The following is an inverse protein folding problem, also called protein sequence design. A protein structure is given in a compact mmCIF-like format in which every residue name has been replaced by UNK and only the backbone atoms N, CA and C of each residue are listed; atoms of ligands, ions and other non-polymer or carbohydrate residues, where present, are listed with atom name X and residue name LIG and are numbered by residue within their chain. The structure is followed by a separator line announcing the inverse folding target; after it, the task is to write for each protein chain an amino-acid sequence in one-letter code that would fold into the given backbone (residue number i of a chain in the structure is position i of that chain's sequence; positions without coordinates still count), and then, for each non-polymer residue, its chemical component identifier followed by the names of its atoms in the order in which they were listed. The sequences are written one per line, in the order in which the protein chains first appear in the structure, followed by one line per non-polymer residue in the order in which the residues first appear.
data_IF_772967600610
#
_entry.id   IF_772967600610
#
_cell.length_a   1.000
_cell.length_b   1.000
_cell.length_c   1.000
_cell.angle_alpha   90.00
_cell.angle_beta   90.00
_cell.angle_gamma   90.00
#
_symmetry.space_group_name_H-M   'P 1'
#
loop_
_entity.id
_entity.type
_entity.pdbx_description
1 polymer ?
#
# COMPACT_ATOMS: atom_id res chain seq x y z
N UNK A 1 -56.32 -9.25 -44.48
CA UNK A 1 -55.89 -9.00 -43.48
C UNK A 1 -55.79 -9.12 -42.46
N UNK A 2 -54.62 -8.27 -41.96
CA UNK A 2 -53.36 -8.44 -40.91
C UNK A 2 -53.46 -9.25 -39.53
N UNK A 3 -53.11 -10.18 -39.11
CA UNK A 3 -52.39 -9.66 -37.80
C UNK A 3 -51.48 -11.11 -37.19
N UNK A 4 -50.00 -10.81 -36.73
CA UNK A 4 -48.83 -10.97 -36.32
C UNK A 4 -48.92 -11.33 -34.94
N UNK A 5 -47.90 -12.53 -34.71
CA UNK A 5 -47.49 -12.78 -34.16
C UNK A 5 -46.20 -13.88 -34.03
N UNK A 6 -44.79 -12.97 -34.25
CA UNK A 6 -44.16 -13.48 -34.24
C UNK A 6 -43.06 -14.17 -33.00
N UNK A 7 -43.36 -15.60 -32.44
CA UNK A 7 -42.37 -15.65 -31.74
C UNK A 7 -41.31 -16.26 -31.73
N UNK A 8 -40.03 -15.50 -32.03
CA UNK A 8 -39.23 -16.47 -32.18
C UNK A 8 -38.27 -16.93 -30.98
N UNK A 9 -38.10 -18.00 -30.11
CA UNK A 9 -37.12 -18.50 -29.53
C UNK A 9 -35.91 -19.07 -30.17
N UNK A 10 -35.08 -18.09 -29.69
CA UNK A 10 -33.43 -17.94 -30.07
C UNK A 10 -32.92 -19.23 -29.61
N UNK A 11 -32.73 -20.06 -30.04
CA UNK A 11 -32.03 -21.34 -30.06
C UNK A 11 -30.70 -21.14 -29.35
N UNK A 12 -29.97 -21.33 -28.51
CA UNK A 12 -28.93 -21.19 -27.59
C UNK A 12 -28.10 -22.06 -28.17
N UNK A 13 -26.96 -21.59 -28.90
CA UNK A 13 -25.43 -22.34 -29.14
C UNK A 13 -24.97 -23.36 -28.27
N UNK A 14 -24.63 -24.31 -27.92
CA UNK A 14 -24.01 -24.70 -26.84
C UNK A 14 -22.22 -24.21 -26.83
N UNK A 15 -22.34 -23.70 -25.61
CA UNK A 15 -20.77 -23.62 -25.89
C UNK A 15 -19.74 -24.70 -25.43
N UNK A 16 -18.87 -24.52 -26.40
CA UNK A 16 -17.60 -25.56 -26.69
C UNK A 16 -16.87 -24.52 -26.01
N UNK A 17 -16.20 -25.70 -24.74
CA UNK A 17 -15.04 -25.10 -24.36
C UNK A 17 -13.65 -24.45 -25.27
N UNK A 18 -13.71 -23.14 -25.75
CA UNK A 18 -12.77 -22.59 -26.10
C UNK A 18 -12.07 -21.71 -25.31
N UNK A 19 -10.40 -22.00 -25.54
CA UNK A 19 -9.67 -21.26 -24.83
C UNK A 19 -10.07 -19.92 -25.42
N UNK A 20 -10.66 -18.93 -24.54
CA UNK A 20 -10.47 -17.52 -25.30
C UNK A 20 -8.89 -17.40 -24.98
N UNK A 21 -8.62 -17.06 -26.10
CA UNK A 21 -7.10 -15.72 -26.50
C UNK A 21 -7.79 -14.26 -26.18
N UNK A 22 -7.43 -14.36 -24.90
CA UNK A 22 -8.06 -12.60 -24.56
C UNK A 22 -6.97 -11.78 -25.22
N UNK A 23 -7.65 -10.83 -26.19
CA UNK A 23 -6.93 -10.01 -26.90
C UNK A 23 -6.51 -9.17 -25.26
N UNK A 24 -5.01 -9.44 -26.20
CA UNK A 24 -4.07 -8.31 -25.31
C UNK A 24 -3.95 -8.02 -23.83
N UNK A 25 -3.27 -8.59 -23.09
CA UNK A 25 -3.03 -7.90 -22.03
C UNK A 25 -2.42 -6.41 -21.53
N UNK A 26 -3.20 -5.40 -21.94
CA UNK A 26 -2.74 -4.11 -22.54
C UNK A 26 -1.92 -3.93 -21.62
N UNK A 27 -0.17 -4.14 -21.82
CA UNK A 27 0.91 -4.11 -21.19
C UNK A 27 1.13 -4.78 -19.61
N UNK A 28 0.46 -5.45 -19.31
CA UNK A 28 0.16 -5.51 -17.81
C UNK A 28 1.70 -6.81 -17.62
N UNK A 29 1.81 -6.88 -16.27
CA UNK A 29 2.43 -8.04 -16.16
C UNK A 29 2.25 -8.67 -14.96
N UNK A 30 2.60 -9.58 -14.67
CA UNK A 30 2.68 -10.42 -13.44
C UNK A 30 3.77 -10.20 -12.37
N UNK A 31 3.74 -9.37 -11.42
CA UNK A 31 4.43 -9.24 -10.00
C UNK A 31 4.73 -10.43 -9.18
N UNK A 32 5.78 -10.56 -9.12
CA UNK A 32 6.06 -12.14 -8.10
C UNK A 32 5.71 -11.60 -6.37
N UNK A 33 5.03 -12.22 -5.71
CA UNK A 33 4.33 -11.72 -4.70
C UNK A 33 4.96 -13.01 -3.25
N UNK A 34 5.32 -14.47 -3.92
CA UNK A 34 5.81 -14.59 -3.10
C UNK A 34 7.90 -14.72 -2.86
N UNK A 35 7.67 -14.74 -1.65
CA UNK A 35 9.20 -14.07 -0.98
C UNK A 35 9.98 -15.29 -1.08
N UNK A 36 9.91 -16.52 -1.74
CA UNK A 36 10.66 -17.57 -2.54
C UNK A 36 10.68 -17.87 -4.14
N UNK A 37 10.40 -16.88 -4.31
CA UNK A 37 9.84 -16.87 -6.06
C UNK A 37 8.40 -17.58 -5.99
N UNK A 38 8.61 -17.56 -7.41
CA UNK A 38 7.10 -18.24 -8.38
C UNK A 38 7.98 -19.05 -9.38
N UNK A 39 7.66 -20.47 -9.72
CA UNK A 39 8.09 -21.25 -10.88
C UNK A 39 7.42 -20.91 -12.29
N UNK A 40 7.72 -20.43 -13.40
CA UNK A 40 7.30 -20.05 -14.28
C UNK A 40 7.20 -21.93 -15.24
N UNK A 41 5.98 -22.40 -15.79
CA UNK A 41 5.58 -23.69 -16.05
C UNK A 41 5.63 -23.40 -17.90
N UNK A 42 5.55 -24.71 -18.30
CA UNK A 42 5.07 -24.94 -19.60
C UNK A 42 3.99 -25.05 -19.91
N UNK A 43 2.97 -25.36 -19.04
CA UNK A 43 1.21 -25.44 -18.78
C UNK A 43 0.60 -25.18 -17.70
N UNK A 44 -0.63 -24.72 -17.89
CA UNK A 44 -1.59 -23.99 -16.58
C UNK A 44 -1.66 -25.46 -15.44
N UNK A 45 -0.37 -26.42 -15.18
CA UNK A 45 -1.06 -27.23 -13.74
C UNK A 45 0.14 -27.26 -13.40
N UNK A 46 0.72 -27.57 -11.94
CA UNK A 46 1.38 -27.90 -10.85
C UNK A 46 2.37 -29.00 -11.30
N UNK A 47 1.81 -30.01 -12.16
CA UNK A 47 2.95 -31.51 -12.95
C UNK A 47 3.21 -30.38 -14.18
N UNK A 48 2.76 -29.57 -14.98
CA UNK A 48 4.10 -29.35 -16.12
C UNK A 48 5.22 -28.79 -15.60
N UNK A 49 5.84 -28.54 -17.00
CA UNK A 49 7.89 -28.73 -16.47
C UNK A 49 7.63 -27.39 -16.22
N UNK A 50 9.17 -27.24 -15.84
CA UNK A 50 9.34 -25.86 -14.88
C UNK A 50 10.42 -25.33 -16.12
N UNK A 51 9.95 -24.28 -16.45
CA UNK A 51 10.93 -22.95 -17.80
C UNK A 51 11.77 -22.61 -17.23
N UNK A 52 11.39 -21.87 -15.95
CA UNK A 52 12.44 -21.29 -14.62
C UNK A 52 11.49 -20.78 -13.44
N UNK A 53 12.15 -19.87 -12.38
CA UNK A 53 11.52 -19.18 -11.99
C UNK A 53 11.70 -17.49 -12.11
N UNK A 54 10.90 -16.77 -10.99
CA UNK A 54 10.68 -15.66 -11.18
C UNK A 54 11.14 -15.18 -9.14
N UNK A 55 11.83 -14.11 -8.71
CA UNK A 55 11.98 -13.73 -7.56
C UNK A 55 10.85 -12.98 -7.37
N UNK A 56 10.86 -12.81 -5.43
CA UNK A 56 9.48 -11.73 -5.27
C UNK A 56 10.55 -10.06 -6.34
N UNK A 57 9.62 -9.83 -6.04
CA UNK A 57 8.74 -8.49 -6.66
C UNK A 57 9.86 -8.28 -8.39
N UNK A 58 10.32 -9.24 -8.89
CA UNK A 58 10.67 -9.63 -10.64
C UNK A 58 9.12 -9.89 -10.86
N UNK A 59 9.00 -9.31 -12.34
CA UNK A 59 7.63 -9.29 -13.29
C UNK A 59 8.26 -10.25 -14.74
N UNK A 60 6.97 -10.49 -14.92
CA UNK A 60 6.89 -10.72 -16.53
C UNK A 60 5.56 -10.59 -16.95
N UNK A 61 5.77 -10.02 -18.34
CA UNK A 61 5.03 -9.64 -19.20
C UNK A 61 3.15 -10.67 -19.29
N UNK A 62 2.61 -10.20 -19.20
CA UNK A 62 1.00 -11.38 -19.26
C UNK A 62 0.68 -11.04 -20.71
N UNK A 63 0.17 -12.16 -21.08
CA UNK A 63 -0.26 -12.28 -22.94
C UNK A 63 -1.34 -12.88 -22.49
N UNK A 64 -2.03 -13.96 -21.22
CA UNK A 64 -3.46 -14.32 -21.66
C UNK A 64 -3.62 -15.49 -19.83
N UNK A 65 -4.47 -16.00 -20.25
CA UNK A 65 -4.88 -16.84 -18.56
C UNK A 65 -5.52 -18.08 -19.42
N UNK A 66 -5.43 -19.05 -18.40
CA UNK A 66 -5.85 -20.34 -18.63
C UNK A 66 -6.26 -20.83 -17.22
N UNK A 67 -7.64 -20.90 -16.95
CA UNK A 67 -8.14 -21.27 -15.76
C UNK A 67 -7.63 -20.54 -14.43
N UNK A 68 -6.89 -21.21 -13.69
CA UNK A 68 -6.04 -19.93 -12.62
C UNK A 68 -5.22 -19.48 -12.79
N UNK A 69 -4.24 -19.53 -13.63
CA UNK A 69 -3.30 -19.41 -14.05
C UNK A 69 -2.94 -18.26 -15.26
N UNK A 70 -1.78 -17.38 -15.01
CA UNK A 70 -2.29 -16.66 -15.76
C UNK A 70 -0.50 -16.91 -17.17
N UNK A 71 -1.35 -16.80 -18.53
CA UNK A 71 0.00 -16.95 -19.38
C UNK A 71 0.89 -15.66 -19.27
N UNK A 72 2.36 -16.35 -19.54
CA UNK A 72 3.07 -14.99 -19.29
C UNK A 72 4.41 -14.92 -20.40
N UNK A 73 4.92 -13.72 -20.86
CA UNK A 73 6.25 -14.21 -22.17
C UNK A 73 7.19 -14.32 -21.30
N UNK A 74 8.10 -15.01 -20.97
CA UNK A 74 9.34 -15.42 -20.35
C UNK A 74 10.42 -16.02 -21.13
N UNK A 75 11.17 -15.71 -21.35
CA UNK A 75 12.66 -15.75 -22.03
C UNK A 75 12.28 -15.77 -23.79
N UNK A 76 11.07 -15.32 -24.22
CA UNK A 76 10.48 -15.20 -25.68
C UNK A 76 10.06 -16.61 -26.16
N UNK A 77 9.34 -17.38 -24.68
CA UNK A 77 8.58 -18.22 -24.80
C UNK A 77 7.35 -18.00 -23.84
N UNK A 78 5.83 -19.08 -24.56
CA UNK A 78 5.35 -18.77 -23.16
C UNK A 78 5.66 -19.78 -21.67
N UNK A 79 5.03 -18.84 -21.43
CA UNK A 79 5.08 -19.80 -19.67
C UNK A 79 3.55 -19.36 -18.97
N UNK A 80 3.80 -20.25 -17.68
CA UNK A 80 2.42 -19.61 -17.19
C UNK A 80 2.92 -19.61 -15.38
N UNK A 81 2.07 -19.10 -14.62
CA UNK A 81 2.34 -18.30 -13.15
C UNK A 81 1.44 -18.69 -12.57
N UNK A 82 1.15 -19.25 -11.48
CA UNK A 82 0.12 -19.36 -10.39
C UNK A 82 -1.00 -18.04 -10.45
N UNK A 83 -1.82 -18.01 -10.40
CA UNK A 83 -2.28 -16.15 -9.86
C UNK A 83 -1.94 -16.08 -8.31
N UNK A 84 -2.33 -16.83 -7.56
CA UNK A 84 -2.40 -16.85 -5.79
C UNK A 84 -0.69 -16.12 -5.44
N UNK A 85 0.32 -16.54 -6.19
CA UNK A 85 1.70 -15.83 -6.35
C UNK A 85 2.21 -14.34 -6.95
N UNK A 86 1.03 -14.01 -7.58
CA UNK A 86 1.37 -12.97 -8.20
C UNK A 86 0.30 -11.97 -8.52
N UNK A 87 0.50 -10.22 -8.33
CA UNK A 87 -0.27 -9.23 -8.67
C UNK A 87 -0.34 -9.32 -10.01
N UNK A 88 -1.72 -9.08 -10.48
CA UNK A 88 -1.66 -8.50 -11.54
C UNK A 88 -2.77 -7.33 -12.36
N UNK A 89 -2.42 -6.07 -13.05
CA UNK A 89 -3.10 -4.89 -12.57
C UNK A 89 -4.49 -4.90 -13.73
N UNK A 90 -5.58 -4.50 -12.99
CA UNK A 90 -7.04 -4.32 -13.85
C UNK A 90 -7.62 -2.82 -13.67
N UNK A 91 -8.43 -2.54 -14.40
CA UNK A 91 -8.98 -1.70 -14.75
C UNK A 91 -10.78 -1.52 -14.29
N UNK A 92 -11.11 -1.49 -13.64
CA UNK A 92 -12.67 -1.46 -13.86
C UNK A 92 -13.73 -0.43 -15.00
N UNK A 93 -14.17 -1.38 -15.52
CA UNK A 93 -15.49 -0.78 -16.76
C UNK A 93 -16.42 -1.09 -16.54
N UNK A 94 -17.60 -0.77 -15.40
CA UNK A 94 -18.78 -0.60 -15.09
C UNK A 94 -19.44 0.32 -15.03
N UNK A 95 -20.54 0.77 -15.44
CA UNK A 95 -21.53 2.09 -15.85
C UNK A 95 -21.77 2.55 -14.24
N UNK A 96 -22.15 1.71 -13.34
CA UNK A 96 -22.86 2.13 -12.17
C UNK A 96 -22.13 1.23 -10.87
N UNK A 97 -21.11 1.27 -11.14
CA UNK A 97 -19.70 0.36 -10.06
C UNK A 97 -20.18 -1.32 -10.21
N UNK A 98 -18.91 -1.73 -9.89
CA UNK A 98 -18.99 -3.35 -9.89
C UNK A 98 -18.49 -3.99 -8.34
N UNK A 99 -19.77 -4.69 -7.74
CA UNK A 99 -19.99 -5.55 -6.65
C UNK A 99 -18.37 -6.21 -6.21
N UNK A 100 -17.95 -6.35 -5.50
CA UNK A 100 -17.17 -7.09 -4.46
C UNK A 100 -17.80 -8.20 -3.43
N UNK A 101 -17.74 -9.53 -3.64
CA UNK A 101 -18.40 -10.44 -3.16
C UNK A 101 -17.77 -11.63 -2.48
N UNK A 102 -17.97 -11.81 -1.32
CA UNK A 102 -17.50 -13.13 -0.38
C UNK A 102 -16.84 -14.20 -1.34
N UNK A 103 -17.44 -14.77 -2.50
CA UNK A 103 -17.09 -15.73 -3.02
C UNK A 103 -17.30 -15.48 -4.49
N UNK A 104 -16.66 -16.26 -5.69
CA UNK A 104 -16.59 -16.16 -6.91
C UNK A 104 -17.72 -16.32 -7.94
N UNK A 105 -19.07 -15.91 -7.67
CA UNK A 105 -20.07 -15.91 -8.05
C UNK A 105 -20.86 -14.98 -8.11
N UNK A 106 -22.24 -14.91 -8.31
CA UNK A 106 -23.58 -14.05 -8.25
C UNK A 106 -24.24 -14.37 -6.92
N UNK A 107 -24.26 -15.61 -6.83
CA UNK A 107 -24.89 -15.92 -5.16
C UNK A 107 -24.19 -15.52 -3.80
N UNK A 108 -23.30 -15.12 -3.80
CA UNK A 108 -22.08 -15.06 -2.78
C UNK A 108 -22.31 -13.58 -2.02
N UNK A 109 -22.89 -13.11 -1.35
CA UNK A 109 -23.24 -11.98 -0.24
C UNK A 109 -21.85 -10.62 -0.90
N UNK A 110 -22.59 -9.52 -1.03
CA UNK A 110 -21.78 -8.68 -1.61
C UNK A 110 -20.82 -7.80 0.02
N UNK A 111 -19.82 -7.40 -0.15
CA UNK A 111 -19.08 -7.07 0.89
C UNK A 111 -17.95 -5.40 0.76
N UNK A 112 -18.45 -5.15 -0.81
CA UNK A 112 -18.14 -3.85 -1.10
C UNK A 112 -18.30 -3.84 -2.69
N UNK A 113 -17.75 -2.52 -3.19
CA UNK A 113 -18.49 -2.04 -4.36
C UNK A 113 -17.05 -1.26 -4.85
N UNK A 114 -16.76 -1.52 -5.97
CA UNK A 114 -15.67 -0.61 -6.76
C UNK A 114 -16.31 0.61 -7.78
N UNK A 115 -15.82 1.63 -7.98
CA UNK A 115 -15.83 2.33 -8.65
C UNK A 115 -15.94 2.21 -10.23
N UNK A 116 -16.40 2.80 -11.39
CA UNK A 116 -15.91 2.39 -12.56
C UNK A 116 -14.72 3.46 -12.60
N UNK A 117 -13.38 3.05 -13.35
CA UNK A 117 -12.19 3.59 -13.46
C UNK A 117 -11.66 3.01 -12.37
N UNK A 118 -12.27 2.49 -11.44
CA UNK A 118 -11.49 1.97 -10.35
C UNK A 118 -10.47 0.90 -10.36
N UNK A 119 -8.88 0.99 -10.46
CA UNK A 119 -7.89 0.53 -10.11
C UNK A 119 -7.48 -0.83 -9.40
N UNK A 120 -7.63 -2.31 -9.64
CA UNK A 120 -7.35 -3.16 -8.70
C UNK A 120 -6.24 -4.13 -9.16
N UNK A 121 -5.46 -4.84 -7.49
CA UNK A 121 -4.89 -5.95 -8.18
C UNK A 121 -5.73 -7.18 -8.14
N UNK A 122 -5.20 -7.81 -8.81
CA UNK A 122 -5.96 -9.29 -9.23
C UNK A 122 -4.81 -10.50 -8.38
N UNK A 123 -5.18 -10.53 -7.25
CA UNK A 123 -4.27 -11.72 -6.89
C UNK A 123 -4.58 -12.88 -6.73
N UNK A 124 -5.69 -13.26 -7.32
CA UNK A 124 -6.16 -14.91 -7.40
C UNK A 124 -7.64 -14.81 -8.77
N UNK A 125 -7.33 -15.76 -9.15
CA UNK A 125 -8.37 -16.18 -10.66
C UNK A 125 -9.38 -17.37 -10.05
N UNK A 126 -10.50 -17.12 -10.13
CA UNK A 126 -11.53 -18.34 -10.27
C UNK A 126 -12.08 -18.24 -11.32
N UNK A 127 -12.55 -19.33 -12.35
CA UNK A 127 -12.86 -19.25 -13.68
C UNK A 127 -12.76 -17.65 -14.29
N UNK A 128 -14.30 -17.06 -13.95
CA UNK A 128 -13.82 -15.36 -15.05
C UNK A 128 -13.83 -14.72 -14.10
N UNK A 129 -13.97 -14.75 -12.74
CA UNK A 129 -13.57 -14.26 -11.47
C UNK A 129 -12.56 -13.81 -10.54
N UNK A 130 -12.07 -12.33 -10.52
CA UNK A 130 -11.29 -11.86 -9.82
C UNK A 130 -11.23 -11.73 -8.27
N UNK A 131 -10.33 -12.20 -7.63
CA UNK A 131 -10.20 -11.07 -6.66
C UNK A 131 -9.44 -10.40 -6.31
N UNK A 132 -9.86 -8.93 -5.32
CA UNK A 132 -9.57 -7.54 -5.81
C UNK A 132 -9.31 -7.17 -4.40
N UNK A 133 -8.59 -7.55 -3.57
CA UNK A 133 -8.23 -7.02 -2.11
C UNK A 133 -9.10 -7.72 -1.02
N UNK A 134 -10.38 -7.63 -0.93
CA UNK A 134 -11.42 -8.17 -0.16
C UNK A 134 -12.14 -9.06 -0.44
N UNK A 135 -12.73 -9.28 -1.46
CA UNK A 135 -13.56 -10.19 -2.15
C UNK A 135 -13.30 -10.54 -3.97
N UNK A 136 -14.62 -10.75 -4.24
CA UNK A 136 -14.37 -11.17 -5.83
C UNK A 136 -15.37 -10.68 -6.59
N UNK A 137 -15.00 -10.17 -7.43
CA UNK A 137 -15.31 -8.89 -8.67
C UNK A 137 -15.65 -10.29 -10.24
N UNK A 138 -16.50 -9.62 -10.86
CA UNK A 138 -16.70 -10.41 -12.41
C UNK A 138 -15.78 -9.66 -13.12
N UNK A 139 -14.90 -10.85 -13.86
CA UNK A 139 -14.01 -10.49 -14.54
C UNK A 139 -14.78 -9.41 -15.96
N UNK A 140 -15.69 -9.85 -16.21
CA UNK A 140 -16.14 -9.38 -17.54
C UNK A 140 -16.38 -7.85 -17.01
N UNK A 141 -16.23 -7.14 -16.53
CA UNK A 141 -16.42 -5.47 -15.66
C UNK A 141 -14.68 -4.92 -15.39
N UNK A 142 -13.78 -6.26 -15.97
CA UNK A 142 -12.18 -5.56 -15.22
C UNK A 142 -11.08 -5.89 -16.62
N UNK A 143 -11.17 -4.86 -17.29
CA UNK A 143 -9.86 -5.24 -18.03
C UNK A 143 -8.83 -5.19 -17.32
N UNK A 144 -7.61 -6.29 -17.62
CA UNK A 144 -6.06 -6.92 -17.16
C UNK A 144 -5.53 -6.07 -18.08
N UNK A 145 -4.78 -5.04 -17.13
CA UNK A 145 -3.60 -3.91 -18.15
C UNK A 145 -3.40 -2.47 -17.30
N UNK A 146 -2.44 -2.57 -17.61
CA UNK A 146 -1.57 -1.43 -16.98
C UNK A 146 -0.14 -2.10 -16.16
N UNK A 147 0.47 -1.27 -15.38
CA UNK A 147 1.58 -1.20 -14.81
C UNK A 147 1.31 -2.28 -13.62
N UNK A 148 2.31 -2.70 -13.29
CA UNK A 148 2.13 -3.84 -12.02
C UNK A 148 1.83 -3.60 -10.63
N UNK A 149 2.45 -2.11 -10.64
CA UNK A 149 1.87 -1.75 -9.63
C UNK A 149 0.77 -2.05 -8.95
N UNK A 150 0.82 -1.66 -7.61
CA UNK A 150 -0.55 -1.95 -6.66
C UNK A 150 -1.31 -0.15 -7.08
N UNK A 151 -1.90 -0.51 -8.13
CA UNK A 151 -3.38 0.54 -8.71
C UNK A 151 -2.55 2.40 -8.82
N UNK A 152 -2.71 3.04 -9.83
CA UNK A 152 -2.34 4.10 -9.99
C UNK A 152 -3.31 4.88 -8.03
N UNK A 153 -2.45 4.88 -7.25
CA UNK A 153 -2.97 5.99 -6.72
C UNK A 153 -3.09 6.75 -6.92
N UNK A 154 -4.56 7.48 -6.59
CA UNK A 154 -5.08 8.58 -7.23
C UNK A 154 -4.36 9.26 -7.58
N UNK A 155 -4.25 9.72 -9.32
CA UNK A 155 -3.38 10.80 -9.62
C UNK A 155 -2.37 12.21 -8.41
N UNK A 156 -1.88 11.99 -7.75
CA UNK A 156 -1.67 12.71 -6.57
C UNK A 156 -1.08 12.02 -5.17
N UNK A 157 -0.99 10.55 -5.37
CA UNK A 157 0.33 9.93 -4.09
C UNK A 157 1.41 10.25 -4.33
N UNK A 158 2.25 10.87 -3.10
CA UNK A 158 3.25 11.03 -2.73
C UNK A 158 3.97 9.70 -2.65
N UNK A 159 3.85 8.89 -2.07
CA UNK A 159 4.72 7.66 -1.78
C UNK A 159 3.75 6.36 -2.35
N UNK A 160 4.21 5.16 -2.86
CA UNK A 160 3.61 3.92 -3.23
C UNK A 160 3.88 3.21 -1.71
N UNK A 161 3.00 1.72 -2.24
CA UNK A 161 3.40 0.75 -1.43
C UNK A 161 4.08 -0.13 -1.34
N UNK A 162 4.75 -0.28 -2.73
CA UNK A 162 5.77 -0.81 -2.88
C UNK A 162 7.43 -0.32 -2.78
N UNK A 163 7.06 1.46 -2.82
CA UNK A 163 8.26 1.87 -1.88
C UNK A 163 8.88 1.52 -0.58
N UNK A 164 7.28 1.66 0.08
CA UNK A 164 7.69 1.44 1.45
C UNK A 164 8.02 -0.27 1.63
N UNK A 165 7.47 -1.66 1.25
CA UNK A 165 7.71 -2.36 1.26
C UNK A 165 9.43 -2.69 0.80
N UNK A 166 9.95 -1.68 0.33
CA UNK A 166 11.27 -1.71 -0.48
C UNK A 166 11.86 -1.21 0.87
N UNK A 167 11.93 -0.27 1.23
CA UNK A 167 12.61 0.03 2.89
C UNK A 167 11.94 -0.58 3.91
N UNK A 168 11.37 -1.83 3.90
CA UNK A 168 11.44 -2.84 4.53
C UNK A 168 10.42 -2.37 5.72
N UNK A 169 9.61 -1.74 5.39
CA UNK A 169 8.36 -1.54 6.17
C UNK A 169 6.84 -2.82 5.86
N UNK A 170 6.42 -3.25 6.39
CA UNK A 170 4.97 -4.51 6.37
C UNK A 170 3.62 -4.26 7.08
N UNK A 171 4.26 -3.04 8.09
CA UNK A 171 2.45 -2.86 8.47
C UNK A 171 2.59 -0.97 8.73
N UNK A 172 1.66 -0.57 7.84
CA UNK A 172 1.50 0.81 7.98
C UNK A 172 -0.04 0.80 7.28
N UNK A 173 -0.16 2.43 7.53
CA UNK A 173 -1.30 2.94 7.16
C UNK A 173 -1.06 3.81 5.64
N UNK A 174 -0.47 3.52 4.43
CA UNK A 174 -0.38 4.23 3.16
C UNK A 174 -1.25 5.46 3.10
N UNK A 175 -2.26 5.35 3.61
CA UNK A 175 -3.07 6.73 3.82
C UNK A 175 -2.94 7.45 4.36
N UNK A 176 -2.39 7.35 5.25
CA UNK A 176 -1.73 7.95 6.71
C UNK A 176 -0.74 8.54 5.98
N UNK A 177 0.30 8.05 5.64
CA UNK A 177 1.64 8.35 4.79
C UNK A 177 1.53 9.62 3.84
N UNK A 178 0.62 9.19 2.91
CA UNK A 178 0.14 9.89 1.61
C UNK A 178 -0.14 11.43 2.25
N UNK A 179 -1.40 11.51 3.24
CA UNK A 179 -1.76 12.38 4.04
C UNK A 179 -1.37 13.30 4.23
N UNK A 180 0.10 12.46 4.91
CA UNK A 180 1.00 13.45 6.35
C UNK A 180 2.09 14.28 5.06
N UNK A 181 2.91 13.83 4.10
CA UNK A 181 3.69 14.26 2.91
C UNK A 181 2.79 15.35 2.53
N UNK A 182 1.48 15.20 1.83
CA UNK A 182 1.21 16.27 1.25
C UNK A 182 0.72 17.22 2.20
N UNK A 183 0.12 17.24 3.35
CA UNK A 183 0.06 18.23 4.11
C UNK A 183 1.22 18.91 4.50
N UNK A 184 2.02 18.25 4.84
CA UNK A 184 3.69 18.96 5.30
C UNK A 184 4.45 19.25 4.08
N UNK A 185 4.00 18.69 2.63
CA UNK A 185 5.10 18.82 1.85
C UNK A 185 5.85 18.67 1.84
N UNK A 186 6.10 17.32 2.52
CA UNK A 186 7.31 16.23 2.43
C UNK A 186 7.53 15.26 0.89
N UNK A 187 7.59 16.43 -0.05
CA UNK A 187 7.00 15.64 -1.14
C UNK A 187 8.11 15.26 -2.22
N UNK A 188 9.78 16.10 -2.08
CA UNK A 188 10.93 16.13 -2.88
C UNK A 188 11.52 14.49 -2.41
N UNK A 189 12.38 14.12 -3.30
CA UNK A 189 13.09 13.26 -3.26
C UNK A 189 13.86 13.17 -1.55
N UNK A 190 14.49 14.38 -1.60
CA UNK A 190 15.23 14.33 -0.71
C UNK A 190 14.69 14.44 0.61
N UNK A 191 13.57 15.32 0.69
CA UNK A 191 13.06 15.33 1.70
C UNK A 191 11.82 13.86 1.76
N UNK A 192 11.57 13.23 0.96
CA UNK A 192 11.53 12.10 1.45
C UNK A 192 12.25 10.82 2.38
N UNK A 193 13.73 10.75 1.92
CA UNK A 193 14.36 10.27 1.75
C UNK A 193 14.83 10.24 3.29
N UNK A 194 15.22 11.33 3.69
CA UNK A 194 15.63 12.18 5.02
C UNK A 194 13.99 11.67 6.39
N UNK A 195 13.11 12.12 5.83
CA UNK A 195 11.80 11.64 6.54
C UNK A 195 11.69 10.24 6.90
N UNK A 196 11.59 9.33 5.79
CA UNK A 196 11.14 8.35 5.82
C UNK A 196 12.02 7.31 6.38
N UNK A 197 13.35 7.24 6.51
CA UNK A 197 14.37 6.70 6.53
C UNK A 197 14.80 6.81 8.59
N UNK A 198 14.56 8.26 8.91
CA UNK A 198 14.25 8.51 10.53
C UNK A 198 13.08 7.87 11.30
N UNK A 199 11.91 7.82 10.14
CA UNK A 199 10.94 7.07 11.11
C UNK A 199 11.09 5.89 10.93
N UNK A 200 12.06 5.06 9.99
CA UNK A 200 12.07 3.69 9.85
C UNK A 200 13.45 3.25 10.77
N UNK A 201 13.82 4.46 11.69
CA UNK A 201 14.57 4.14 12.84
C UNK A 201 13.79 4.05 14.20
N UNK A 202 13.73 5.25 14.21
CA UNK A 202 12.38 5.42 15.56
C UNK A 202 11.85 3.90 15.70
N UNK A 203 10.97 3.85 14.68
CA UNK A 203 9.77 2.39 14.30
C UNK A 203 10.15 1.22 14.87
N UNK A 204 11.41 1.00 14.07
CA UNK A 204 11.72 -0.02 13.80
C UNK A 204 10.98 -0.57 12.35
N UNK A 205 10.82 0.37 11.39
CA UNK A 205 9.72 0.41 10.48
C UNK A 205 8.83 -0.46 10.64
N UNK A 206 8.00 0.37 11.50
CA UNK A 206 6.92 0.63 12.33
C UNK A 206 5.99 -0.37 13.15
N UNK A 207 7.40 -1.20 13.41
CA UNK A 207 6.74 -2.07 14.76
C UNK A 207 6.21 -1.72 16.09
N UNK A 208 6.94 -0.28 16.53
CA UNK A 208 6.78 0.50 17.51
C UNK A 208 6.21 1.86 17.23
N UNK A 209 4.94 2.13 17.12
CA UNK A 209 3.88 3.07 17.01
C UNK A 209 4.11 3.98 18.49
N UNK A 210 4.10 3.37 19.59
CA UNK A 210 4.49 4.07 20.97
C UNK A 210 5.57 3.42 21.76
N UNK A 211 6.03 4.58 22.29
CA UNK A 211 6.81 4.48 23.31
C UNK A 211 6.56 3.19 24.38
N UNK A 212 7.96 2.40 24.77
CA UNK A 212 8.14 1.22 25.07
C UNK A 212 7.72 1.79 26.59
N UNK A 213 8.35 2.02 27.04
CA UNK A 213 8.24 3.13 28.28
C UNK A 213 6.79 3.45 29.22
N UNK A 214 6.57 3.64 30.28
CA UNK A 214 5.09 3.54 30.68
C UNK A 214 4.69 5.08 30.78
N UNK A 215 5.60 6.23 30.18
CA UNK A 215 5.59 7.66 30.51
C UNK A 215 5.43 8.05 31.57
N UNK A 216 5.42 7.65 32.96
CA UNK A 216 5.42 8.11 34.21
C UNK A 216 6.56 9.19 34.49
N UNK A 217 7.71 8.93 33.65
CA UNK A 217 8.61 9.67 33.68
C UNK A 217 8.64 10.89 33.08
N UNK A 218 7.42 11.47 32.48
CA UNK A 218 6.75 12.50 32.23
C UNK A 218 6.05 13.17 32.62
N UNK A 219 5.69 12.69 33.77
CA UNK A 219 4.44 13.56 34.61
C UNK A 219 4.81 14.37 35.29
N UNK A 220 3.93 15.34 35.48
CA UNK A 220 4.33 16.45 36.32
C UNK A 220 5.52 17.31 35.14
N UNK A 221 6.02 17.09 34.10
CA UNK A 221 6.87 18.06 33.10
C UNK A 221 5.94 19.01 32.58
N UNK A 222 6.36 20.58 33.23
CA UNK A 222 5.86 21.49 33.04
C UNK A 222 6.21 22.08 31.37
N UNK A 223 7.99 21.94 31.24
CA UNK A 223 8.55 22.00 29.82
C UNK A 223 7.49 20.99 28.84
N UNK A 224 7.21 19.76 29.33
CA UNK A 224 6.06 19.42 28.24
C UNK A 224 4.81 19.87 28.25
N UNK A 225 4.17 20.41 28.91
CA UNK A 225 2.48 20.94 29.67
C UNK A 225 1.89 19.90 30.35
N UNK A 226 2.31 18.77 30.75
CA UNK A 226 2.07 18.39 31.29
C UNK A 226 1.86 18.52 33.38
N UNK A 227 0.94 18.96 32.96
CA UNK A 227 0.04 19.63 34.31
C UNK A 227 -0.82 19.10 35.18
N UNK A 228 -1.68 18.15 34.46
CA UNK A 228 -2.71 17.46 34.87
C UNK A 228 -2.33 15.89 35.19
N UNK A 229 -2.76 15.10 36.64
CA UNK A 229 -2.76 14.02 36.81
C UNK A 229 -2.87 12.96 36.14
N UNK A 230 -2.37 11.96 35.53
CA UNK A 230 -2.00 11.12 34.42
C UNK A 230 -1.40 11.82 33.16
N UNK A 231 -1.23 13.06 32.66
CA UNK A 231 -0.69 13.25 31.66
C UNK A 231 0.51 12.62 30.97
N UNK A 232 1.83 11.79 32.32
CA UNK A 232 2.60 11.72 31.40
C UNK A 232 2.77 10.31 30.61
N UNK A 233 1.98 9.25 31.38
CA UNK A 233 1.72 7.83 30.31
C UNK A 233 0.73 8.60 29.25
N UNK A 234 -0.73 9.43 29.23
CA UNK A 234 -1.35 9.38 28.13
C UNK A 234 -0.82 10.55 27.17
N UNK A 235 -0.24 11.09 27.47
CA UNK A 235 0.83 11.68 26.29
C UNK A 235 2.48 11.17 25.89
N UNK A 236 2.94 9.85 26.38
CA UNK A 236 4.09 9.72 26.19
C UNK A 236 4.76 9.78 24.66
N UNK A 237 5.85 8.99 24.31
CA UNK A 237 6.07 8.93 22.94
C UNK A 237 4.87 8.60 21.95
N UNK A 238 4.50 9.15 20.70
CA UNK A 238 3.66 8.53 19.78
C UNK A 238 3.95 8.78 18.32
N UNK A 239 3.54 7.76 17.60
CA UNK A 239 4.15 7.95 16.24
C UNK A 239 5.05 8.12 16.05
N UNK A 240 5.48 7.70 14.54
CA UNK A 240 7.02 7.76 14.44
C UNK A 240 8.25 8.20 14.60
N UNK A 241 8.25 9.50 15.12
CA UNK A 241 8.88 10.38 15.39
C UNK A 241 8.72 11.33 17.36
N UNK A 242 8.11 9.78 17.45
CA UNK A 242 7.55 10.08 19.42
C UNK A 242 7.44 11.24 19.73
N UNK A 243 6.12 11.60 19.18
CA UNK A 243 5.42 12.93 19.60
C UNK A 243 5.05 12.75 20.95
N UNK A 244 5.92 14.03 22.28
CA UNK A 244 6.14 13.34 23.74
C UNK A 244 5.31 14.97 24.30
N UNK A 245 4.60 14.80 25.68
CA UNK A 245 3.78 15.43 25.89
C UNK A 245 2.65 16.37 25.44
N UNK A 246 2.08 16.69 26.42
CA UNK A 246 0.32 17.42 26.02
C UNK A 246 0.78 18.98 25.49
N UNK A 247 1.48 19.20 25.84
CA UNK A 247 1.91 20.86 24.84
C UNK A 247 1.65 20.24 23.68
N UNK A 248 2.68 19.20 23.09
CA UNK A 248 3.01 18.73 21.89
C UNK A 248 1.42 17.91 21.34
N UNK A 249 0.82 17.44 22.11
CA UNK A 249 -0.22 16.70 21.54
C UNK A 249 -1.63 17.64 21.35
N UNK A 250 -1.66 18.96 22.31
CA UNK A 250 -3.04 20.28 22.09
C UNK A 250 -2.32 20.85 20.84
N UNK A 251 -0.81 20.85 20.38
CA UNK A 251 -0.64 21.66 19.10
C UNK A 251 -1.03 20.79 17.75
N UNK A 252 -0.95 19.47 18.19
CA UNK A 252 -0.99 18.91 17.21
C UNK A 252 -3.19 18.64 17.21
N UNK A 253 -3.51 18.37 18.12
CA UNK A 253 -5.05 18.34 18.13
C UNK A 253 -5.41 20.04 17.71
N UNK A 254 -4.93 20.80 17.65
CA UNK A 254 -5.52 22.60 16.90
C UNK A 254 -4.74 22.55 15.60
N UNK A 255 -3.49 22.23 15.04
CA UNK A 255 -3.31 21.95 13.66
C UNK A 255 -4.42 20.60 12.38
N UNK A 256 -4.72 19.77 13.22
CA UNK A 256 -5.50 18.95 12.84
C UNK A 256 -7.20 19.36 12.84
N UNK A 257 -7.90 20.18 13.78
CA UNK A 257 -8.80 20.31 14.52
C UNK A 257 -9.69 18.90 14.58
N UNK A 258 -8.96 17.97 15.69
CA UNK A 258 -9.23 16.92 15.62
C UNK A 258 -8.89 17.07 17.39
N UNK A 259 -10.30 16.63 18.49
CA UNK A 259 -10.36 16.89 19.63
C UNK A 259 -10.06 15.47 20.19
N UNK A 260 -9.48 14.15 19.23
CA UNK A 260 -9.30 12.83 19.85
C UNK A 260 -7.89 13.03 20.20
N UNK A 261 -7.27 13.79 19.57
CA UNK A 261 -5.38 13.83 19.96
C UNK A 261 -5.31 14.03 21.20
N UNK A 262 -6.13 15.29 21.87
CA UNK A 262 -6.09 15.20 23.54
C UNK A 262 -7.19 14.37 23.98
N UNK A 263 -8.21 14.27 23.73
CA UNK A 263 -9.41 13.42 24.52
C UNK A 263 -8.33 11.99 24.65
N UNK A 264 -8.28 10.98 23.76
CA UNK A 264 -7.36 9.73 23.77
C UNK A 264 -6.02 9.84 23.83
N UNK A 265 -4.92 10.80 23.43
CA UNK A 265 -3.41 10.92 23.54
C UNK A 265 -3.09 9.72 22.86
N UNK A 266 -2.02 9.36 23.52
CA UNK A 266 -0.92 8.39 22.66
C UNK A 266 -1.24 7.37 22.13
N UNK A 267 -2.95 6.96 22.27
CA UNK A 267 -3.49 5.27 21.81
C UNK A 267 -3.98 5.78 20.49
N UNK A 268 -4.60 7.14 20.53
CA UNK A 268 -5.20 7.30 19.26
C UNK A 268 -3.95 7.41 18.12
N UNK A 269 -2.93 8.24 18.74
CA UNK A 269 -1.94 9.12 17.76
C UNK A 269 -1.09 7.66 16.92
N UNK A 270 -1.01 6.66 17.71
CA UNK A 270 -0.13 5.26 17.36
C UNK A 270 -1.16 4.72 16.38
N UNK A 271 -2.50 4.54 17.07
CA UNK A 271 -3.25 3.92 15.99
C UNK A 271 -3.53 4.49 14.45
N UNK A 272 -4.23 6.16 14.61
CA UNK A 272 -4.94 6.53 13.56
C UNK A 272 -4.09 7.84 12.74
N UNK A 273 -2.76 7.47 13.43
CA UNK A 273 -1.96 8.94 13.10
C UNK A 273 -0.38 9.14 13.10
N UNK A 274 0.24 7.70 13.05
CA UNK A 274 1.55 7.37 13.38
C UNK A 274 2.32 8.39 12.42
N UNK A 275 2.46 8.68 11.19
CA UNK A 275 3.21 9.11 10.04
C UNK A 275 2.60 10.96 10.38
N UNK A 276 1.47 11.06 10.60
CA UNK A 276 0.91 12.66 10.72
C UNK A 276 1.45 13.38 11.63
N UNK A 277 1.65 12.47 12.91
CA UNK A 277 2.25 12.79 13.87
C UNK A 277 3.72 13.05 13.78
N UNK A 278 4.58 12.55 13.42
CA UNK A 278 5.98 12.27 12.83
C UNK A 278 5.88 13.60 11.77
N UNK A 279 5.39 13.64 11.03
CA UNK A 279 4.89 15.14 9.67
C UNK A 279 4.87 16.27 10.47
N UNK A 280 4.14 16.52 11.67
CA UNK A 280 3.98 17.59 12.34
C UNK A 280 4.97 17.83 13.05
N UNK A 281 5.77 16.92 14.00
CA UNK A 281 6.94 17.23 14.43
C UNK A 281 8.05 17.59 13.02
N UNK A 282 8.18 17.06 12.58
CA UNK A 282 8.92 17.21 11.01
C UNK A 282 8.80 18.65 10.57
N UNK A 283 7.53 19.07 10.30
CA UNK A 283 7.56 20.71 10.18
C UNK A 283 7.70 21.44 10.95
N UNK A 284 7.07 21.43 12.29
CA UNK A 284 7.49 22.37 13.32
C UNK A 284 8.81 22.57 13.21
N UNK A 285 9.74 21.80 13.14
CA UNK A 285 11.42 21.62 13.37
C UNK A 285 12.30 22.13 12.21
N UNK A 286 11.54 22.42 11.09
CA UNK A 286 11.78 23.09 10.00
C UNK A 286 12.92 22.00 8.67
N UNK A 287 12.37 20.90 8.79
CA UNK A 287 13.44 19.86 8.48
C UNK A 287 13.34 19.67 6.99
N UNK A 288 12.19 20.15 6.45
CA UNK A 288 12.16 20.35 4.75
C UNK A 288 13.34 21.55 4.32
N UNK A 289 13.55 22.64 5.23
CA UNK A 289 14.54 23.73 4.38
C UNK A 289 15.85 22.96 4.85
N UNK A 290 16.12 22.07 5.74
CA UNK A 290 17.09 21.42 5.97
C UNK A 290 17.39 20.51 4.93
N UNK A 291 16.46 19.54 4.29
CA UNK A 291 16.96 18.92 3.08
C UNK A 291 16.68 19.22 1.89
N UNK A 292 16.16 20.61 1.69
CA UNK A 292 16.45 21.36 1.05
C UNK A 292 17.66 22.14 0.36
N UNK A 293 18.57 22.70 1.54
CA UNK A 293 19.46 22.85 1.75
C UNK A 293 20.95 21.77 1.70
N UNK A 294 20.37 20.65 0.95
CA UNK A 294 21.16 19.46 0.92
C UNK A 294 22.01 18.80 2.52
N UNK A 295 21.03 19.31 3.46
CA UNK A 295 21.86 18.93 4.62
C UNK A 295 21.56 16.99 4.78
N UNK A 296 22.85 16.94 5.53
CA UNK A 296 23.58 15.53 5.52
C UNK A 296 22.91 14.63 6.37
N UNK A 297 23.10 13.04 6.30
CA UNK A 297 22.13 12.09 7.55
C UNK A 297 22.78 12.52 8.84
N UNK A 298 24.18 12.96 9.05
CA UNK A 298 24.23 13.68 10.34
C UNK A 298 23.68 14.60 11.01
N UNK A 299 23.69 15.54 10.06
CA UNK A 299 22.58 17.14 10.55
C UNK A 299 21.46 16.83 10.58
N UNK A 300 20.74 15.81 10.28
CA UNK A 300 19.15 15.77 10.20
C UNK A 300 19.51 14.66 11.16
N UNK A 301 19.94 14.07 11.89
CA UNK A 301 20.01 13.01 13.24
C UNK A 301 20.48 13.86 14.15
N UNK A 302 21.46 14.69 14.16
CA UNK A 302 21.84 15.63 15.22
C UNK A 302 20.66 16.63 15.50
N UNK A 303 19.39 17.10 14.60
CA UNK A 303 17.97 17.63 14.94
C UNK A 303 17.47 16.80 15.48
N UNK A 304 16.86 15.48 14.86
CA UNK A 304 16.15 14.53 15.30
C UNK A 304 16.55 13.85 16.66
N UNK A 305 16.83 13.82 17.11
CA UNK A 305 17.99 13.00 18.05
C UNK A 305 18.53 13.40 19.40
N UNK A 306 18.78 15.03 18.77
CA UNK A 306 19.69 15.91 19.81
C UNK A 306 21.30 15.18 19.85
N UNK A 307 21.61 14.06 18.99
CA UNK A 307 22.69 13.63 18.99
C UNK A 307 23.04 12.36 17.95
N UNK A 308 23.99 11.69 17.95
CA UNK A 308 24.47 10.61 16.58
C UNK A 308 24.22 9.50 17.30
N UNK A 309 23.32 9.02 18.89
CA UNK A 309 22.82 7.62 18.77
C UNK A 309 22.28 7.37 17.58
N UNK A 310 22.93 5.89 17.44
CA UNK A 310 22.12 5.20 16.27
C UNK A 310 22.09 5.76 14.57
N UNK A 311 23.35 6.81 14.76
CA UNK A 311 23.68 7.27 13.37
C UNK A 311 24.12 6.12 12.21
N UNK A 312 24.94 5.08 12.52
CA UNK A 312 25.06 4.61 11.73
C UNK A 312 24.43 3.22 10.94
N UNK A 313 22.67 2.97 11.81
CA UNK A 313 21.43 2.29 11.14
C UNK A 313 21.15 3.65 10.59
N UNK A 314 20.77 4.87 11.24
CA UNK A 314 20.26 5.79 10.31
C UNK A 314 20.56 6.04 8.71
N UNK A 315 22.26 6.16 8.38
CA UNK A 315 22.87 5.70 7.01
C UNK A 315 22.14 4.84 6.42
N UNK A 316 21.98 3.60 6.74
CA UNK A 316 21.81 2.23 6.23
C UNK A 316 20.27 1.85 5.77
N UNK A 317 18.96 3.43 6.69
CA UNK A 317 18.31 3.27 5.93
C UNK A 317 17.83 4.78 5.04
N UNK A 318 18.63 5.95 5.30
CA UNK A 318 19.19 6.82 4.34
C UNK A 318 19.29 6.47 2.70
N UNK A 319 20.90 5.48 3.01
CA UNK A 319 21.26 4.88 1.60
C UNK A 319 20.11 3.68 0.91
N UNK A 320 19.67 3.22 1.84
CA UNK A 320 18.13 2.18 1.17
C UNK A 320 17.06 3.09 0.34
N UNK A 321 16.68 4.26 1.33
CA UNK A 321 15.88 5.13 0.56
C UNK A 321 16.68 6.17 -0.78
N UNK A 322 17.55 5.87 -0.60
CA UNK A 322 18.14 6.99 -2.23
C UNK A 322 17.86 6.14 -3.03
N UNK A 323 18.03 5.12 -2.92
CA UNK A 323 17.58 4.10 -4.06
C UNK A 323 15.74 3.21 -4.55
N UNK A 324 15.08 4.24 -3.29
CA UNK A 324 13.67 3.88 -3.77
C UNK A 324 12.67 5.39 -4.13
N UNK A 325 13.27 6.12 -3.73
CA UNK A 325 12.75 7.65 -4.04
C UNK A 325 13.54 8.77 -4.57
#
# INVERSE_FOLDING_TARGET
MLSFLLSTAIMRPHRRHHYRVFPEANGASAVCTSSNGINIRNGPSTSNGILGAIGYGACVPVTGRSGDWWQVSYNGQTGYCYSEYVRVPGTVNANSGLYVRSGPGTGYGIVSSLANGATVQITKVSNNWFYVGNGWSSGDYITVGGDPSPSPSPSGSIVTDSQMQRMGWSNYRLSDLNACCSRFGITTSARLRHFISQCSHESACGVYTKELASGTAYEGRTDLGNIYAGDGPKYKGGGYIQLTGRSNYQALANYLNDANVINIGVDYVANNLPWTSAGFWWYRNGMNTLCDNGASVEQITLRVNGGYNGLAFRKTYYNRACGIF
#
